data_IF_416412797148
#
_entry.id   IF_416412797148
#
_cell.length_a   1.000
_cell.length_b   1.000
_cell.length_c   1.000
_cell.angle_alpha   90.00
_cell.angle_beta   90.00
_cell.angle_gamma   90.00
#
_symmetry.space_group_name_H-M   'P 1'
#
loop_
_entity.id
_entity.type
_entity.pdbx_description
1 polymer ?
#
# COMPACT_ATOMS: atom_id res chain seq x y z
N UNK A 1 -1.71 -5.36 8.39
CA UNK A 1 -2.59 -6.18 8.14
C UNK A 1 -3.00 -5.70 6.78
N UNK A 2 -2.07 -5.92 5.50
CA UNK A 2 -2.31 -5.22 4.23
C UNK A 2 -2.57 -7.01 3.28
N UNK A 3 -4.04 -7.42 3.82
CA UNK A 3 -4.89 -8.60 2.99
C UNK A 3 -5.57 -8.16 1.65
N UNK A 4 -4.43 -8.17 0.62
CA UNK A 4 -5.00 -7.80 -0.74
C UNK A 4 -5.76 -9.40 -1.36
N UNK A 5 -7.05 -9.45 -1.16
CA UNK A 5 -7.68 -10.25 -1.55
C UNK A 5 -8.18 -9.57 -2.82
N UNK A 6 -7.42 -9.93 -4.37
CA UNK A 6 -7.87 -10.47 -5.57
C UNK A 6 -9.16 -11.41 -5.59
N UNK A 7 -10.34 -10.72 -5.34
CA UNK A 7 -11.77 -11.78 -6.30
C UNK A 7 -11.96 -11.36 -7.73
N UNK A 8 -11.32 -12.42 -8.42
CA UNK A 8 -11.52 -12.50 -9.79
C UNK A 8 -12.50 -13.16 -10.41
N UNK A 9 -13.45 -12.98 -10.78
CA UNK A 9 -14.10 -13.88 -11.58
C UNK A 9 -14.07 -14.16 -13.11
N UNK A 10 -12.93 -14.81 -13.15
CA UNK A 10 -12.74 -14.98 -14.61
C UNK A 10 -11.35 -15.78 -14.87
N UNK A 11 -11.07 -16.59 -15.89
CA UNK A 11 -9.86 -17.62 -16.40
C UNK A 11 -8.90 -17.13 -16.28
N UNK A 12 -8.33 -16.10 -15.16
CA UNK A 12 -6.49 -15.77 -14.62
C UNK A 12 -6.64 -16.07 -13.63
N UNK A 13 -5.31 -17.01 -13.15
CA UNK A 13 -5.12 -17.29 -11.57
C UNK A 13 -4.53 -15.76 -11.20
N UNK A 14 -5.64 -15.51 -9.39
CA UNK A 14 -4.93 -14.26 -8.63
C UNK A 14 -3.96 -14.40 -8.59
N UNK A 15 -2.70 -13.38 -9.09
CA UNK A 15 -1.15 -13.48 -8.25
C UNK A 15 -1.76 -12.18 -6.99
N UNK A 16 -0.96 -12.51 -6.08
CA UNK A 16 -0.27 -11.47 -5.16
C UNK A 16 0.83 -11.27 -5.06
N UNK A 17 1.27 -10.38 -4.70
CA UNK A 17 2.99 -9.05 -4.93
C UNK A 17 3.05 -8.54 -3.73
N UNK A 18 4.05 -8.84 -2.78
CA UNK A 18 4.29 -8.31 -1.54
C UNK A 18 5.59 -7.71 -1.84
N UNK A 19 5.68 -6.15 -1.64
CA UNK A 19 7.05 -5.23 -1.19
C UNK A 19 7.41 -5.37 0.46
N UNK A 20 8.35 -5.89 0.52
CA UNK A 20 8.96 -5.84 2.25
C UNK A 20 10.10 -4.56 2.26
N UNK A 21 10.17 -3.99 3.87
CA UNK A 21 11.00 -2.85 3.60
C UNK A 21 11.96 -3.60 4.61
N UNK A 22 13.57 -2.94 4.74
CA UNK A 22 14.13 -3.72 5.66
C UNK A 22 13.60 -3.83 7.49
N UNK A 23 13.69 -5.07 7.90
CA UNK A 23 13.12 -5.39 8.80
C UNK A 23 11.96 -6.49 9.17
N UNK A 24 11.63 -6.79 8.35
CA UNK A 24 10.54 -8.00 7.96
C UNK A 24 10.48 -9.39 7.89
N UNK A 25 11.69 -9.54 8.05
CA UNK A 25 12.63 -10.92 8.17
C UNK A 25 11.34 -12.31 8.77
N UNK A 26 10.72 -11.86 10.05
CA UNK A 26 9.92 -12.86 10.31
C UNK A 26 8.74 -12.89 9.88
N UNK A 27 8.08 -11.65 9.80
CA UNK A 27 6.76 -11.57 9.06
C UNK A 27 6.62 -12.04 7.67
N UNK A 28 7.41 -11.90 6.95
CA UNK A 28 7.60 -12.47 5.47
C UNK A 28 7.30 -13.60 5.57
N UNK A 29 8.60 -14.68 5.57
CA UNK A 29 7.97 -16.31 6.02
C UNK A 29 6.34 -16.64 6.77
N UNK A 30 6.09 -15.51 7.58
CA UNK A 30 4.41 -16.12 8.26
C UNK A 30 3.59 -15.72 7.08
N UNK A 31 3.87 -14.86 6.20
CA UNK A 31 3.16 -13.89 5.28
C UNK A 31 3.11 -14.72 4.04
N UNK A 32 4.38 -15.63 3.06
CA UNK A 32 4.45 -16.62 2.52
C UNK A 32 4.03 -17.58 2.91
N UNK A 33 3.77 -18.07 3.62
CA UNK A 33 3.42 -19.38 4.76
C UNK A 33 1.71 -19.31 4.24
N UNK A 34 1.07 -18.50 4.92
CA UNK A 34 -0.17 -17.92 4.54
C UNK A 34 -1.03 -17.79 3.09
N UNK A 35 -0.16 -17.16 2.50
CA UNK A 35 -0.69 -16.69 1.26
C UNK A 35 -0.95 -17.28 0.00
N UNK A 36 0.56 -18.64 0.49
CA UNK A 36 0.74 -19.78 -0.63
C UNK A 36 -0.90 -20.38 -0.62
N UNK A 37 -1.52 -21.10 0.37
CA UNK A 37 -2.77 -21.30 0.75
C UNK A 37 -3.86 -20.87 0.58
N UNK A 38 -3.82 -19.54 -0.72
CA UNK A 38 -5.15 -18.57 -0.70
C UNK A 38 -4.71 -18.30 -1.94
N UNK A 39 -3.36 -18.23 -2.64
CA UNK A 39 -3.19 -17.34 -3.87
C UNK A 39 -2.48 -18.38 -4.80
N UNK A 40 -2.53 -18.87 -5.88
CA UNK A 40 -2.36 -19.62 -7.04
C UNK A 40 -0.51 -19.37 -7.21
N UNK A 41 -0.44 -18.10 -7.48
CA UNK A 41 0.69 -17.65 -7.85
C UNK A 41 1.09 -16.73 -6.47
N UNK A 42 2.06 -16.97 -5.86
CA UNK A 42 3.00 -15.69 -5.18
C UNK A 42 4.35 -15.10 -5.98
N UNK A 43 4.25 -14.04 -6.08
CA UNK A 43 5.56 -13.00 -6.32
C UNK A 43 6.27 -12.32 -5.10
N UNK A 44 7.41 -12.63 -4.83
CA UNK A 44 8.03 -11.22 -3.95
C UNK A 44 9.14 -10.89 -4.25
N UNK A 45 8.87 -9.15 -4.55
CA UNK A 45 9.83 -8.74 -4.20
C UNK A 45 10.73 -7.75 -3.41
N UNK A 46 11.96 -7.70 -3.72
CA UNK A 46 12.29 -6.58 -2.44
C UNK A 46 13.45 -6.13 -3.25
N UNK A 47 13.88 -4.57 -2.33
CA UNK A 47 14.92 -3.67 -3.01
C UNK A 47 16.36 -4.76 -2.90
N UNK A 48 16.64 -4.86 -1.81
CA UNK A 48 17.91 -6.14 -1.85
C UNK A 48 18.07 -7.14 -2.37
N UNK A 49 16.93 -7.63 -2.90
CA UNK A 49 17.38 -9.02 -3.54
C UNK A 49 17.42 -10.11 -2.09
N UNK A 50 17.13 -9.80 -1.04
CA UNK A 50 16.95 -10.70 0.07
C UNK A 50 16.38 -11.90 0.09
N UNK A 51 14.91 -11.50 -0.54
CA UNK A 51 13.99 -13.01 -1.01
C UNK A 51 13.61 -12.88 -2.41
N UNK A 52 13.19 -13.35 -3.09
CA UNK A 52 12.38 -13.44 -4.10
C UNK A 52 13.20 -12.87 -5.46
N UNK A 53 12.18 -11.49 -6.42
CA UNK A 53 13.01 -10.71 -7.12
C UNK A 53 13.70 -9.81 -6.79
N UNK A 54 14.37 -8.84 -7.42
CA UNK A 54 15.55 -8.03 -7.06
C UNK A 54 14.74 -6.85 -7.74
N UNK A 55 14.38 -5.88 -7.16
CA UNK A 55 13.20 -4.80 -7.17
C UNK A 55 12.18 -4.30 -6.86
N UNK A 56 11.34 -3.51 -8.32
CA UNK A 56 10.27 -2.96 -7.80
C UNK A 56 9.28 -3.97 -8.03
N UNK A 57 8.43 -3.67 -7.17
CA UNK A 57 6.70 -4.56 -7.95
C UNK A 57 6.46 -4.41 -9.35
N UNK A 58 6.48 -3.20 -9.53
CA UNK A 58 6.16 -2.75 -11.24
C UNK A 58 7.07 -3.27 -12.35
N UNK A 59 8.50 -3.67 -11.88
CA UNK A 59 9.00 -5.13 -12.46
C UNK A 59 8.52 -6.30 -12.94
N UNK A 60 8.11 -6.49 -11.65
CA UNK A 60 7.16 -7.75 -11.64
C UNK A 60 6.44 -8.10 -12.77
N UNK A 61 5.40 -6.44 -12.68
CA UNK A 61 4.26 -6.54 -13.15
C UNK A 61 4.58 -6.33 -14.97
N UNK A 62 5.45 -5.75 -15.35
CA UNK A 62 5.91 -5.95 -16.53
C UNK A 62 6.63 -6.66 -17.10
N UNK A 63 7.51 -8.07 -15.85
CA UNK A 63 7.87 -9.36 -16.26
C UNK A 63 6.99 -10.15 -16.49
N UNK A 64 5.51 -10.34 -15.54
CA UNK A 64 4.52 -11.16 -15.84
C UNK A 64 3.77 -10.77 -17.16
N UNK A 65 3.49 -9.24 -17.05
CA UNK A 65 2.41 -9.07 -18.39
C UNK A 65 3.57 -8.89 -19.45
N UNK A 66 4.39 -8.22 -19.88
CA UNK A 66 5.25 -7.55 -21.02
C UNK A 66 5.82 -8.49 -21.40
N UNK A 67 6.35 -9.64 -20.58
CA UNK A 67 7.65 -10.57 -21.45
C UNK A 67 7.01 -11.94 -21.23
N UNK A 68 6.09 -12.26 -20.25
CA UNK A 68 5.64 -13.74 -20.42
C UNK A 68 4.27 -13.57 -21.03
N UNK A 69 3.67 -12.60 -21.32
CA UNK A 69 2.32 -12.27 -21.93
C UNK A 69 1.39 -12.63 -21.38
N UNK A 70 1.22 -12.61 -19.79
CA UNK A 70 -0.11 -13.29 -19.26
C UNK A 70 -0.77 -12.01 -19.42
N UNK A 71 -2.18 -12.86 -18.92
CA UNK A 71 -3.54 -11.73 -18.73
C UNK A 71 -4.12 -12.25 -17.16
N UNK A 72 -4.64 -10.44 -17.38
CA UNK A 72 -5.01 -10.08 -15.95
C UNK A 72 -6.25 -8.83 -16.17
N UNK A 73 -7.35 -9.61 -15.43
CA UNK A 73 -8.42 -8.89 -15.81
C UNK A 73 -8.66 -7.74 -14.80
N UNK A 74 -7.80 -7.72 -13.70
CA UNK A 74 -8.14 -6.42 -12.56
C UNK A 74 -6.58 -6.35 -12.15
N UNK A 75 -6.31 -5.18 -11.83
CA UNK A 75 -4.98 -5.39 -10.71
C UNK A 75 -5.56 -4.91 -9.38
N UNK A 76 -5.34 -5.22 -8.15
CA UNK A 76 -5.07 -4.29 -6.92
C UNK A 76 -4.21 -4.07 -6.63
N UNK A 77 -3.78 -2.61 -6.01
CA UNK A 77 -2.86 -1.99 -5.52
C UNK A 77 -3.12 -1.61 -4.19
N UNK A 78 -2.20 -2.26 -3.23
CA UNK A 78 -2.41 -1.72 -1.95
C UNK A 78 -1.08 -1.30 -1.02
N UNK A 79 -0.62 -0.23 -0.28
CA UNK A 79 0.53 -0.54 -0.09
C UNK A 79 0.95 1.55 0.37
N UNK A 80 2.14 1.66 0.07
CA UNK A 80 2.71 3.00 -0.30
C UNK A 80 2.42 4.10 -0.80
N UNK A 81 1.82 5.38 -1.10
CA UNK A 81 0.93 5.98 -2.17
C UNK A 81 1.92 6.28 -3.49
N UNK A 82 3.24 6.00 -3.01
CA UNK A 82 3.93 6.18 -4.44
C UNK A 82 4.24 4.74 -5.07
N UNK A 83 3.86 4.00 -4.66
CA UNK A 83 4.08 2.46 -5.43
C UNK A 83 2.54 2.23 -5.91
N UNK A 84 1.74 2.87 -5.21
CA UNK A 84 0.27 2.65 -6.27
C UNK A 84 0.15 3.38 -7.11
N UNK A 85 0.95 5.04 -7.26
CA UNK A 85 0.85 5.83 -8.54
C UNK A 85 1.76 4.84 -9.66
N UNK A 86 3.04 4.26 -9.25
CA UNK A 86 4.11 3.52 -10.41
C UNK A 86 3.48 2.48 -10.72
N UNK A 87 2.36 1.50 -9.69
CA UNK A 87 1.56 0.47 -10.29
C UNK A 87 0.38 1.09 -11.44
N UNK A 88 0.00 1.99 -10.94
CA UNK A 88 -1.21 2.60 -12.04
C UNK A 88 -0.59 3.35 -13.30
N UNK A 89 0.42 3.94 -12.92
CA UNK A 89 1.37 4.08 -13.92
C UNK A 89 1.33 3.27 -15.42
N UNK A 90 2.44 1.70 -14.90
CA UNK A 90 2.56 0.66 -15.65
C UNK A 90 1.50 -0.36 -15.83
N UNK A 91 0.64 -0.25 -15.19
CA UNK A 91 -1.14 -1.28 -15.81
C UNK A 91 -1.30 -0.47 -16.96
N UNK A 92 -1.63 1.24 -16.90
CA UNK A 92 -2.06 1.91 -18.10
C UNK A 92 -1.33 1.61 -19.43
N UNK A 93 -0.20 1.54 -19.22
CA UNK A 93 0.70 0.77 -20.38
C UNK A 93 -0.03 -0.35 -21.12
N UNK A 94 -0.21 -1.44 -20.26
CA UNK A 94 -1.43 -2.39 -20.81
C UNK A 94 -2.92 -2.44 -20.51
N UNK A 95 -3.41 -1.10 -20.54
CA UNK A 95 -4.92 -1.04 -20.42
C UNK A 95 -5.50 -2.13 -19.52
N UNK A 96 -4.44 -2.51 -18.52
CA UNK A 96 -5.32 -3.33 -17.55
C UNK A 96 -6.18 -2.44 -16.34
N UNK A 97 -7.42 -2.92 -16.32
CA UNK A 97 -8.10 -1.92 -14.54
C UNK A 97 -7.25 -2.23 -13.48
N UNK A 98 -7.53 -0.80 -12.82
CA UNK A 98 -6.14 -0.84 -11.43
C UNK A 98 -7.61 -0.12 -10.20
N UNK A 99 -7.92 -1.10 -9.59
CA UNK A 99 -7.94 -0.58 -8.10
C UNK A 99 -7.26 -0.19 -7.54
N UNK A 100 -6.98 0.69 -7.27
CA UNK A 100 -6.05 1.10 -5.88
C UNK A 100 -6.93 1.24 -4.49
N UNK A 101 -6.54 0.75 -3.29
CA UNK A 101 -6.81 1.67 -2.01
C UNK A 101 -6.20 2.12 -1.25
N UNK A 102 -6.79 3.33 -1.30
CA UNK A 102 -6.07 4.87 -0.30
C UNK A 102 -6.15 4.83 0.46
N UNK A 103 -4.64 5.03 1.44
CA UNK A 103 -4.15 5.34 2.88
C UNK A 103 -4.21 6.45 3.16
N UNK A 104 -5.79 7.16 2.73
CA UNK A 104 -5.34 8.89 3.27
C UNK A 104 -5.01 9.11 4.75
N UNK A 105 -5.24 9.98 5.17
CA UNK A 105 -5.34 10.36 6.84
C UNK A 105 -6.95 10.74 6.88
N UNK A 106 -7.85 10.02 7.83
CA UNK A 106 -8.77 9.93 8.26
C UNK A 106 -9.07 10.45 9.56
N UNK A 107 -9.93 11.25 10.17
CA UNK A 107 -9.79 11.72 11.37
C UNK A 107 -11.65 11.27 11.88
N UNK A 108 -12.34 11.51 11.40
CA UNK A 108 -13.66 11.47 11.95
C UNK A 108 -14.23 9.98 10.86
N UNK A 109 -14.53 9.56 10.25
CA UNK A 109 -14.70 8.67 9.23
C UNK A 109 -15.97 9.30 8.61
N UNK A 110 -16.74 9.97 9.05
CA UNK A 110 -18.06 10.81 8.91
C UNK A 110 -18.26 11.45 6.89
N UNK A 111 -16.85 11.67 6.51
CA UNK A 111 -17.18 12.99 5.26
C UNK A 111 -17.15 14.06 5.77
N UNK A 112 -17.67 14.76 7.03
CA UNK A 112 -17.26 15.77 8.13
C UNK A 112 -16.39 16.80 7.64
N UNK A 113 -15.58 16.34 8.33
CA UNK A 113 -13.87 17.19 8.35
C UNK A 113 -13.01 17.22 6.94
N UNK A 114 -13.33 16.49 5.97
CA UNK A 114 -12.12 16.94 4.49
C UNK A 114 -11.27 16.60 4.95
N UNK A 115 -10.35 15.28 6.29
CA UNK A 115 -9.37 15.46 5.82
C UNK A 115 -8.69 14.37 4.90
N UNK A 116 -10.01 13.08 4.89
CA UNK A 116 -9.35 12.17 3.99
C UNK A 116 -9.40 12.67 2.33
N UNK A 117 -10.05 13.93 2.18
CA UNK A 117 -10.33 14.30 0.15
C UNK A 117 -9.24 13.81 -0.15
N UNK A 118 -9.40 13.31 -1.68
CA UNK A 118 -8.56 13.00 -2.89
C UNK A 118 -9.56 13.19 -4.10
N UNK A 119 -8.71 13.91 -4.56
CA UNK A 119 -9.12 14.28 -6.63
C UNK A 119 -9.37 12.77 -7.06
N UNK A 120 -10.01 12.67 -7.36
CA UNK A 120 -10.35 11.92 -8.38
C UNK A 120 -11.19 11.93 -9.71
N UNK A 121 -11.01 11.63 -10.89
CA UNK A 121 -11.42 12.39 -12.19
C UNK A 121 -11.56 13.55 -12.53
N UNK A 122 -10.89 14.37 -11.62
CA UNK A 122 -10.96 15.85 -11.46
C UNK A 122 -11.96 16.24 -10.27
N UNK A 123 -12.48 15.55 -9.74
CA UNK A 123 -13.35 15.90 -8.36
C UNK A 123 -12.90 15.16 -7.42
N UNK A 124 -13.15 16.28 -6.20
CA UNK A 124 -12.86 15.74 -4.75
C UNK A 124 -14.15 15.06 -4.48
N UNK A 125 -13.47 13.85 -3.54
CA UNK A 125 -13.90 12.30 -3.12
C UNK A 125 -13.40 12.41 -1.55
N UNK A 126 -14.20 11.82 -0.84
CA UNK A 126 -13.97 11.37 0.60
C UNK A 126 -13.10 10.03 0.87
N UNK A 127 -12.50 9.48 1.31
CA UNK A 127 -12.08 8.36 0.89
C UNK A 127 -12.66 7.28 2.23
N UNK A 128 -12.40 8.00 3.30
CA UNK A 128 -13.54 7.93 4.04
C UNK A 128 -15.00 7.18 3.87
N UNK A 129 -15.86 7.63 2.81
CA UNK A 129 -17.15 7.43 2.90
C UNK A 129 -17.54 7.19 1.17
N UNK A 130 -16.83 7.04 0.31
CA UNK A 130 -16.74 7.12 -1.20
C UNK A 130 -15.48 6.18 -1.24
N UNK A 131 -14.67 5.89 -0.61
CA UNK A 131 -13.41 5.22 -0.68
C UNK A 131 -13.58 3.86 0.23
N UNK A 132 -12.37 3.12 0.79
CA UNK A 132 -11.13 3.69 0.21
C UNK A 132 -10.50 3.19 -1.51
N UNK A 133 -11.35 2.31 -2.26
CA UNK A 133 -10.82 1.78 -3.38
C UNK A 133 -11.16 2.59 -4.45
N UNK A 134 -10.55 2.84 -4.97
CA UNK A 134 -11.18 3.81 -6.60
C UNK A 134 -9.89 3.74 -7.80
N UNK A 135 -10.38 3.98 -8.91
CA UNK A 135 -9.92 4.07 -9.80
C UNK A 135 -8.67 4.31 -10.37
N UNK A 136 -7.63 3.40 -9.70
CA UNK A 136 -6.08 3.96 -9.62
C UNK A 136 -5.44 4.94 -11.07
N UNK A 137 -6.23 4.91 -12.13
CA UNK A 137 -5.61 5.59 -13.43
C UNK A 137 -6.47 7.21 -13.55
N UNK A 138 -7.03 7.49 -12.47
CA UNK A 138 -7.78 8.67 -12.42
C UNK A 138 -7.96 9.35 -11.07
N UNK A 139 -6.61 8.65 -10.09
CA UNK A 139 -6.49 9.44 -8.51
C UNK A 139 -5.24 10.64 -9.10
N UNK A 140 -5.19 11.40 -8.60
CA UNK A 140 -4.18 12.57 -8.47
C UNK A 140 -3.41 12.08 -7.07
N UNK A 141 -2.41 11.44 -7.79
CA UNK A 141 -1.40 11.08 -6.48
C UNK A 141 -0.73 12.14 -6.07
N UNK A 142 -0.51 13.44 -6.81
CA UNK A 142 0.46 14.09 -6.79
C UNK A 142 0.08 15.49 -5.66
N UNK A 143 -1.46 15.60 -5.68
CA UNK A 143 -2.22 15.65 -4.47
C UNK A 143 -2.25 15.09 -3.16
N UNK A 144 -2.22 13.84 -3.34
CA UNK A 144 -2.62 12.89 -2.52
C UNK A 144 -1.59 12.74 -1.20
N UNK A 145 -0.20 12.74 -2.04
CA UNK A 145 1.20 12.68 -1.37
C UNK A 145 1.20 13.81 -0.45
N UNK A 146 0.98 15.00 -1.48
CA UNK A 146 1.35 16.43 -0.83
C UNK A 146 0.61 16.65 0.45
N UNK A 147 -0.71 16.15 0.82
CA UNK A 147 -1.95 16.20 1.62
C UNK A 147 -1.08 15.16 2.72
N UNK A 148 -0.63 14.05 2.36
CA UNK A 148 -0.13 13.00 3.16
C UNK A 148 0.61 13.66 4.44
N UNK A 149 2.24 14.24 3.38
CA UNK A 149 2.90 15.05 4.23
C UNK A 149 2.73 16.23 4.82
N UNK A 150 1.18 17.09 4.88
CA UNK A 150 0.77 18.34 5.64
C UNK A 150 1.10 18.15 6.93
N UNK A 151 1.25 17.18 8.02
CA UNK A 151 1.98 17.12 9.38
C UNK A 151 2.54 16.82 9.44
N UNK A 152 3.83 16.40 8.87
CA UNK A 152 5.35 16.16 8.85
C UNK A 152 6.07 16.68 9.71
N UNK A 153 5.96 18.16 10.11
CA UNK A 153 6.55 18.91 10.58
C UNK A 153 6.35 18.77 11.93
N UNK A 154 4.67 18.40 12.86
CA UNK A 154 4.21 18.31 13.68
C UNK A 154 4.14 17.27 14.36
N UNK A 155 4.08 16.25 13.51
CA UNK A 155 4.44 14.48 13.68
C UNK A 155 6.01 14.22 14.15
N UNK A 156 6.92 14.76 13.56
CA UNK A 156 8.67 14.93 13.79
C UNK A 156 8.72 15.66 15.44
N UNK A 157 7.97 16.96 15.77
CA UNK A 157 7.83 17.62 17.11
C UNK A 157 7.35 16.62 17.86
N UNK A 158 6.32 16.43 17.71
CA UNK A 158 5.56 15.50 18.57
C UNK A 158 6.05 13.86 19.10
N UNK A 159 7.28 13.31 18.13
CA UNK A 159 8.46 11.97 18.17
C UNK A 159 8.95 12.55 19.16
N UNK A 160 9.70 13.75 18.65
CA UNK A 160 10.94 14.06 19.68
C UNK A 160 10.70 14.30 21.24
N UNK A 161 9.36 15.11 21.38
CA UNK A 161 9.11 15.11 22.61
C UNK A 161 8.85 14.04 23.43
N UNK A 162 8.21 13.33 22.42
CA UNK A 162 7.41 11.74 23.73
C UNK A 162 8.95 10.96 24.16
N UNK A 163 10.05 10.94 22.60
CA UNK A 163 11.49 10.51 23.08
C UNK A 163 12.02 10.63 24.51
N UNK A 164 12.12 12.41 24.56
CA UNK A 164 12.75 12.85 25.43
C UNK A 164 11.68 12.70 27.03
N UNK A 165 10.22 12.35 26.68
CA UNK A 165 9.67 11.69 27.40
C UNK A 165 10.08 10.27 28.03
N UNK A 166 10.08 9.46 27.50
CA UNK A 166 9.98 8.32 27.40
C UNK A 166 11.67 7.85 28.03
N UNK A 167 12.86 8.71 28.02
CA UNK A 167 14.15 8.64 27.87
C UNK A 167 14.01 9.49 29.31
N UNK A 168 13.29 10.31 30.01
CA UNK A 168 13.33 10.44 31.43
C UNK A 168 12.14 9.82 32.07
N UNK A 169 11.31 9.10 31.89
CA UNK A 169 10.65 8.27 32.67
C UNK A 169 10.98 6.81 33.02
N UNK A 170 11.42 7.12 34.34
CA UNK A 170 11.33 6.05 35.50
C UNK A 170 9.98 5.21 35.92
N UNK A 171 9.51 4.36 35.44
CA UNK A 171 8.20 3.30 35.67
C UNK A 171 8.02 3.02 36.90
N UNK A 172 7.31 4.29 37.66
CA UNK A 172 7.19 3.92 38.70
C UNK A 172 6.37 2.58 39.35
N UNK A 173 5.89 1.76 38.51
CA UNK A 173 4.28 1.07 38.68
C UNK A 173 5.23 -0.52 39.39
N UNK A 174 6.41 -0.67 39.28
CA UNK A 174 6.85 -1.57 40.51
C UNK A 174 7.10 -3.06 39.41
N UNK A 175 6.79 -2.97 38.26
CA UNK A 175 6.89 -3.89 37.20
C UNK A 175 8.58 -4.80 36.89
N UNK A 176 9.18 -3.81 37.68
CA UNK A 176 10.75 -3.86 37.28
C UNK A 176 11.07 -4.84 38.50
N UNK A 177 11.06 -6.20 38.85
CA UNK A 177 11.23 -7.58 38.94
C UNK A 177 11.24 -8.74 38.55
#
# INVERSE_FOLDING_TARGET
EAVGQAAGLGAGAPVAAAAADEGAESTLAGIAHTKSAVAENLHIATDDGSEGFKGLVTQVIDELIGKQGRHYDECVAIGPMIMMKFVALTTKKYALKTTVSLNALMVDGTGMCGACRVTVAGRTRFTCVEGPEFDGHEVDFDEAMRRQGMYRTQEQRAAAIEAERQAGHQCKIGLDK
#
